data_IF_368379442751
#
_entry.id   IF_368379442751
#
_cell.length_a   1.000
_cell.length_b   1.000
_cell.length_c   1.000
_cell.angle_alpha   90.00
_cell.angle_beta   90.00
_cell.angle_gamma   90.00
#
_symmetry.space_group_name_H-M   'P 1'
#
loop_
_entity.id
_entity.type
_entity.pdbx_description
1 polymer ?
#
# COMPACT_ATOMS: atom_id res chain seq x y z
N UNK A 1 -65.44 42.00 -15.61
CA UNK A 1 -63.91 42.45 -16.47
C UNK A 1 -63.19 42.36 -14.99
N UNK A 2 -62.49 41.38 -14.14
CA UNK A 2 -61.84 41.12 -13.54
C UNK A 2 -60.83 41.25 -13.46
N UNK A 3 -60.27 42.33 -12.64
CA UNK A 3 -58.42 42.97 -13.07
C UNK A 3 -58.21 41.81 -11.55
N UNK A 4 -57.72 40.94 -11.36
CA UNK A 4 -56.65 40.04 -10.00
C UNK A 4 -55.77 41.07 -9.79
N UNK A 5 -55.27 42.04 -8.98
CA UNK A 5 -54.40 42.49 -8.54
C UNK A 5 -53.19 41.65 -7.80
N UNK A 6 -52.43 41.14 -8.26
CA UNK A 6 -51.07 40.74 -8.00
C UNK A 6 -50.51 41.34 -7.03
N UNK A 7 -50.99 41.07 -5.53
CA UNK A 7 -50.29 41.76 -4.51
C UNK A 7 -48.57 41.81 -4.88
N UNK A 8 -47.60 42.88 -4.76
CA UNK A 8 -46.27 42.55 -4.88
C UNK A 8 -45.89 41.78 -3.74
N UNK A 9 -45.17 40.78 -4.14
CA UNK A 9 -44.36 39.67 -3.05
C UNK A 9 -43.35 40.44 -2.06
N UNK A 10 -43.92 41.10 -0.24
CA UNK A 10 -43.21 41.85 0.32
C UNK A 10 -42.52 40.53 1.22
N UNK A 11 -41.10 40.46 0.69
CA UNK A 11 -40.39 39.67 1.55
C UNK A 11 -39.83 40.41 2.33
N UNK A 12 -40.25 39.99 3.75
CA UNK A 12 -39.57 40.43 4.83
C UNK A 12 -37.86 40.45 4.65
N UNK A 13 -37.22 41.50 4.93
CA UNK A 13 -36.05 41.29 4.72
C UNK A 13 -35.33 40.39 5.52
N UNK A 14 -35.65 40.48 7.14
CA UNK A 14 -35.52 39.54 7.81
C UNK A 14 -36.04 38.11 7.32
N UNK A 15 -36.55 37.77 6.47
CA UNK A 15 -36.65 36.12 6.10
C UNK A 15 -35.88 36.09 5.18
N UNK A 16 -35.55 37.05 4.05
CA UNK A 16 -34.47 36.65 3.44
C UNK A 16 -33.02 36.82 3.96
N UNK A 17 -32.55 37.37 4.86
CA UNK A 17 -31.58 37.11 5.85
C UNK A 17 -30.58 35.86 6.82
N UNK A 18 -31.84 35.61 7.30
CA UNK A 18 -32.24 34.28 7.72
C UNK A 18 -32.14 32.88 6.43
N UNK A 19 -32.37 33.50 5.15
CA UNK A 19 -32.43 31.67 4.05
C UNK A 19 -30.92 31.84 3.46
N UNK A 20 -30.34 33.44 3.83
CA UNK A 20 -29.01 33.49 2.85
C UNK A 20 -27.67 32.85 4.36
N UNK A 21 -28.07 33.20 5.64
CA UNK A 21 -27.79 32.28 6.91
C UNK A 21 -27.80 30.78 7.07
N UNK A 22 -28.43 30.48 6.25
CA UNK A 22 -28.73 29.01 6.41
C UNK A 22 -28.17 28.25 5.08
N UNK A 23 -28.27 28.96 3.88
CA UNK A 23 -27.34 28.43 3.27
C UNK A 23 -26.09 28.49 3.08
N UNK A 24 -25.51 29.20 3.85
CA UNK A 24 -23.94 29.53 4.16
C UNK A 24 -23.64 28.70 5.36
N UNK A 25 -24.23 28.49 5.98
CA UNK A 25 -23.83 27.41 7.21
C UNK A 25 -24.10 25.84 6.69
N UNK A 26 -24.66 25.53 5.47
CA UNK A 26 -24.65 24.50 5.06
C UNK A 26 -23.47 24.24 4.14
N UNK A 27 -23.30 24.95 3.48
CA UNK A 27 -22.63 25.34 2.63
C UNK A 27 -20.78 25.08 2.93
N UNK A 28 -20.91 25.76 4.51
CA UNK A 28 -19.59 25.42 4.82
C UNK A 28 -19.41 24.16 5.81
N UNK A 29 -20.58 23.68 5.86
CA UNK A 29 -20.60 21.75 6.51
C UNK A 29 -20.35 21.13 5.85
N UNK A 30 -20.88 21.20 4.50
CA UNK A 30 -20.56 20.54 3.29
C UNK A 30 -19.29 20.72 3.00
N UNK A 31 -18.28 22.10 3.01
CA UNK A 31 -17.14 22.10 2.82
C UNK A 31 -16.26 21.09 3.84
N UNK A 32 -16.41 21.18 4.81
CA UNK A 32 -16.09 20.65 6.14
C UNK A 32 -15.73 18.92 5.64
N UNK A 33 -16.92 18.62 4.78
CA UNK A 33 -16.96 16.99 4.83
C UNK A 33 -15.85 16.59 3.61
N UNK A 34 -15.40 17.32 2.82
CA UNK A 34 -14.38 16.89 1.88
C UNK A 34 -12.93 16.86 1.94
N UNK A 35 -12.65 17.57 3.21
CA UNK A 35 -11.26 17.75 3.73
C UNK A 35 -10.86 16.41 4.81
N UNK A 36 -11.38 15.73 4.99
CA UNK A 36 -10.85 14.68 5.94
C UNK A 36 -11.01 13.18 5.02
N UNK A 37 -10.72 13.20 3.85
CA UNK A 37 -10.44 12.21 3.44
C UNK A 37 -9.15 11.86 3.35
N UNK A 38 -7.95 12.12 3.81
CA UNK A 38 -6.88 11.63 4.29
C UNK A 38 -7.22 9.38 4.70
N UNK A 39 -7.83 9.27 3.85
CA UNK A 39 -8.51 7.46 3.50
C UNK A 39 -6.30 7.45 3.77
N UNK A 40 -6.28 6.53 4.78
CA UNK A 40 -4.81 5.70 4.36
C UNK A 40 -4.62 5.06 3.33
N UNK A 41 -4.15 5.77 2.26
CA UNK A 41 -3.85 5.29 1.11
C UNK A 41 -3.67 3.52 1.23
N UNK A 42 -4.61 2.54 1.03
CA UNK A 42 -3.91 1.91 1.47
C UNK A 42 -2.56 1.24 0.38
N UNK A 43 -1.65 0.52 0.50
CA UNK A 43 -1.07 0.55 -0.55
C UNK A 43 -1.30 -1.04 -0.73
N UNK A 44 -2.49 -0.76 -1.95
CA UNK A 44 -2.23 -1.94 -2.49
C UNK A 44 -2.17 -1.66 -4.17
N UNK A 45 -0.51 -1.26 -4.28
CA UNK A 45 -0.11 -1.77 -5.30
C UNK A 45 0.22 -2.75 -5.55
N UNK A 46 -0.69 -3.09 -6.74
CA UNK A 46 -0.95 -4.29 -7.73
C UNK A 46 -0.04 -5.58 -7.26
N UNK A 47 -0.22 -6.40 -5.88
CA UNK A 47 0.92 -7.25 -5.43
C UNK A 47 0.93 -8.46 -6.19
N UNK A 48 1.04 -8.36 -7.20
CA UNK A 48 1.57 -9.28 -7.94
C UNK A 48 2.61 -10.00 -7.26
N UNK A 49 2.75 -10.73 -6.04
CA UNK A 49 3.81 -11.33 -5.63
C UNK A 49 5.01 -12.36 -6.58
N UNK A 50 5.86 -12.21 -6.06
CA UNK A 50 7.00 -12.84 -6.61
C UNK A 50 7.01 -14.01 -6.38
N UNK A 51 7.55 -15.17 -7.36
CA UNK A 51 7.57 -16.55 -7.46
C UNK A 51 8.99 -16.60 -6.74
N UNK A 52 8.69 -17.17 -5.51
CA UNK A 52 9.99 -17.94 -4.42
C UNK A 52 11.05 -18.60 -5.32
N UNK A 53 11.96 -18.08 -5.76
CA UNK A 53 13.28 -18.67 -6.12
C UNK A 53 13.95 -19.69 -5.40
N UNK A 54 14.52 -20.84 -6.43
CA UNK A 54 15.61 -21.97 -5.29
C UNK A 54 16.89 -21.11 -6.03
N UNK A 55 17.76 -20.31 -5.13
CA UNK A 55 19.11 -20.21 -4.96
C UNK A 55 19.90 -21.18 -4.13
N UNK A 56 19.64 -22.91 -3.67
CA UNK A 56 20.75 -23.28 -3.41
C UNK A 56 21.52 -24.08 -4.48
N UNK A 57 22.84 -24.09 -3.78
CA UNK A 57 24.14 -24.44 -4.08
C UNK A 57 24.68 -22.90 -5.77
N UNK A 58 23.95 -21.71 -5.54
CA UNK A 58 24.69 -20.76 -5.88
C UNK A 58 25.78 -20.45 -5.15
N UNK A 59 26.90 -19.06 -6.00
CA UNK A 59 27.57 -18.36 -4.85
C UNK A 59 26.42 -17.55 -4.65
N UNK A 60 26.95 -16.82 -3.08
CA UNK A 60 26.55 -16.03 -1.93
C UNK A 60 26.24 -14.36 -3.21
N UNK A 61 26.57 -13.71 -4.08
CA UNK A 61 26.87 -13.00 -5.09
C UNK A 61 25.31 -13.11 -6.13
N UNK A 62 25.84 -14.60 -6.82
CA UNK A 62 24.22 -14.89 -7.69
C UNK A 62 23.33 -14.96 -7.35
N UNK A 63 23.34 -15.65 -6.18
CA UNK A 63 21.95 -15.89 -4.59
C UNK A 63 21.15 -14.50 -4.80
N UNK A 64 22.15 -13.44 -4.45
CA UNK A 64 21.66 -11.91 -4.42
C UNK A 64 21.43 -11.20 -4.78
N UNK A 65 21.85 -11.64 -6.65
CA UNK A 65 21.29 -10.59 -7.09
C UNK A 65 20.48 -11.05 -7.86
N UNK A 66 20.26 -12.24 -7.83
CA UNK A 66 18.63 -12.89 -8.18
C UNK A 66 17.25 -12.63 -7.46
N UNK A 67 18.04 -12.87 -6.07
CA UNK A 67 16.66 -12.00 -5.25
C UNK A 67 16.14 -10.76 -5.64
N UNK A 68 17.55 -9.96 -5.11
CA UNK A 68 17.09 -8.55 -5.92
C UNK A 68 16.39 -8.10 -6.74
N UNK A 69 16.78 -9.10 -8.02
CA UNK A 69 16.56 -8.23 -9.49
C UNK A 69 15.14 -8.95 -9.54
N UNK A 70 14.15 -10.29 -8.81
CA UNK A 70 13.24 -10.19 -8.78
C UNK A 70 12.87 -9.64 -7.94
N UNK A 71 12.95 -8.80 -6.70
CA UNK A 71 12.64 -7.53 -6.01
C UNK A 71 12.23 -7.97 -4.55
N UNK A 72 12.92 -8.94 -4.35
CA UNK A 72 13.42 -9.35 -2.33
C UNK A 72 14.02 -8.16 -2.27
N UNK A 73 12.93 -7.54 -0.75
CA UNK A 73 13.62 -6.36 -0.12
C UNK A 73 14.22 -6.59 1.16
N UNK A 74 13.71 -7.95 1.90
CA UNK A 74 14.29 -8.53 3.12
C UNK A 74 15.04 -10.01 3.40
N UNK A 75 15.86 -9.36 3.37
CA UNK A 75 17.10 -10.63 2.99
C UNK A 75 17.89 -10.80 4.67
N UNK A 76 18.51 -12.09 4.83
CA UNK A 76 18.92 -12.17 6.20
C UNK A 76 20.06 -13.68 5.80
N UNK A 77 20.76 -13.42 6.49
CA UNK A 77 22.36 -14.28 5.66
C UNK A 77 22.76 -14.75 6.83
N UNK A 78 23.00 -16.07 7.41
CA UNK A 78 23.56 -16.58 8.39
C UNK A 78 24.55 -17.33 7.44
N UNK A 79 25.76 -17.40 8.20
CA UNK A 79 26.74 -18.24 7.97
C UNK A 79 27.30 -19.62 8.99
N UNK A 80 27.61 -21.00 8.40
CA UNK A 80 27.80 -22.03 8.72
C UNK A 80 29.15 -22.67 7.99
N UNK A 81 29.67 -23.05 9.17
CA UNK A 81 30.81 -23.86 8.62
C UNK A 81 30.33 -25.44 8.00
N UNK A 82 30.96 -25.48 6.80
CA UNK A 82 30.67 -26.80 5.96
C UNK A 82 31.25 -27.00 5.00
N UNK A 83 32.59 -28.86 5.50
CA UNK A 83 33.47 -29.14 5.33
C UNK A 83 32.94 -30.00 3.75
N UNK A 84 31.99 -29.95 3.56
CA UNK A 84 31.71 -30.30 2.10
C UNK A 84 30.84 -29.48 0.75
N UNK A 85 30.91 -28.47 1.42
CA UNK A 85 30.84 -27.29 0.16
C UNK A 85 31.58 -26.51 0.09
N UNK A 86 31.85 -25.70 -0.91
CA UNK A 86 32.49 -24.97 -1.42
C UNK A 86 32.56 -23.24 -0.31
N UNK A 87 33.52 -22.87 -0.03
CA UNK A 87 33.06 -21.47 0.93
C UNK A 87 32.15 -20.39 -0.07
N UNK A 88 31.69 -19.79 0.44
CA UNK A 88 30.26 -18.81 0.06
C UNK A 88 29.54 -19.29 -0.94
N UNK A 89 29.26 -20.51 -0.53
CA UNK A 89 27.64 -21.11 -1.55
C UNK A 89 26.83 -21.10 -0.58
N UNK A 90 25.67 -21.08 -1.16
CA UNK A 90 24.37 -21.20 -0.40
C UNK A 90 24.23 -22.70 0.01
N UNK A 91 24.14 -22.69 1.23
CA UNK A 91 24.02 -24.23 1.68
C UNK A 91 22.69 -24.63 2.27
N UNK A 92 21.93 -23.27 2.35
CA UNK A 92 20.16 -23.47 2.74
C UNK A 92 19.89 -22.47 2.73
N UNK A 93 18.24 -22.11 2.32
CA UNK A 93 17.48 -21.02 1.94
C UNK A 93 16.43 -21.26 2.49
N UNK A 94 15.17 -20.05 3.28
CA UNK A 94 13.92 -20.47 3.65
C UNK A 94 13.26 -19.39 4.13
N UNK A 95 12.06 -19.23 3.43
CA UNK A 95 11.06 -18.21 3.81
C UNK A 95 10.00 -18.81 4.83
N UNK A 96 9.81 -18.51 6.15
CA UNK A 96 8.62 -18.86 7.18
C UNK A 96 7.73 -18.73 6.59
N UNK A 97 6.84 -20.38 6.13
CA UNK A 97 5.40 -20.25 5.64
C UNK A 97 5.22 -20.92 3.92
N UNK A 98 6.57 -20.49 3.18
CA UNK A 98 6.64 -20.55 1.62
C UNK A 98 7.59 -21.38 1.11
N UNK A 99 6.97 -22.24 0.23
CA UNK A 99 7.44 -23.32 -0.57
C UNK A 99 8.14 -22.64 -1.78
N UNK A 100 9.26 -23.15 -2.58
CA UNK A 100 9.71 -22.92 -3.90
C UNK A 100 8.42 -23.04 -4.32
N UNK A 101 8.46 -21.93 -5.78
CA UNK A 101 7.27 -21.58 -6.43
C UNK A 101 6.37 -21.07 -5.67
N UNK A 102 6.16 -20.61 -4.64
CA UNK A 102 5.05 -19.84 -4.27
C UNK A 102 5.08 -18.34 -4.59
N UNK A 103 3.99 -18.19 -4.85
CA UNK A 103 3.56 -16.20 -4.81
C UNK A 103 3.73 -15.90 -3.65
N UNK A 104 5.19 -15.03 -3.40
CA UNK A 104 5.15 -14.54 -2.07
C UNK A 104 4.96 -12.49 -2.30
N UNK A 105 4.82 -12.61 -1.81
CA UNK A 105 4.65 -10.71 -1.13
C UNK A 105 6.31 -10.21 -0.74
N UNK A 106 6.79 -9.43 -1.26
CA UNK A 106 8.26 -8.78 -1.74
C UNK A 106 8.47 -8.33 -0.38
N UNK A 107 8.58 -7.90 0.45
CA UNK A 107 8.91 -7.86 1.74
C UNK A 107 8.91 -9.54 3.14
N UNK A 108 8.50 -10.35 2.24
CA UNK A 108 8.95 -11.73 2.63
C UNK A 108 10.28 -11.53 3.34
N UNK A 109 10.45 -11.92 4.06
CA UNK A 109 11.64 -12.05 5.42
C UNK A 109 12.20 -13.78 4.37
N UNK A 110 13.41 -13.75 3.59
CA UNK A 110 14.41 -14.86 3.27
C UNK A 110 15.47 -14.72 3.96
N UNK A 111 15.80 -15.86 4.84
CA UNK A 111 16.96 -16.51 5.62
C UNK A 111 17.84 -17.14 4.23
N UNK A 112 18.80 -16.76 4.09
CA UNK A 112 20.14 -17.39 3.57
C UNK A 112 20.97 -18.10 4.21
N UNK A 113 21.42 -19.53 4.32
CA UNK A 113 22.64 -19.78 4.84
C UNK A 113 23.84 -20.40 3.80
N UNK A 114 24.93 -19.40 3.91
CA UNK A 114 26.06 -19.49 3.06
C UNK A 114 27.03 -20.61 4.18
N UNK A 115 28.21 -21.24 3.05
CA UNK A 115 29.02 -22.36 3.80
C UNK A 115 29.99 -20.86 4.39
N UNK A 116 30.99 -21.06 5.35
CA UNK A 116 32.34 -20.06 5.81
C UNK A 116 32.81 -21.14 5.73
#
# INVERSE_FOLDING_TARGET
MNKRLLSPFRINLKILMATILTILLLGVFLLNIKNNNELAVTKYENDKGIAYPNVLGLPYREAMETLKNLGFINLEINELSNDLAAQGIVIGQSAHSYRLGDIVPKDTQIDITISK
#
